data_IF_683808555501
#
_entry.id   IF_683808555501
#
_cell.length_a   1.000
_cell.length_b   1.000
_cell.length_c   1.000
_cell.angle_alpha   90.00
_cell.angle_beta   90.00
_cell.angle_gamma   90.00
#
_symmetry.space_group_name_H-M   'P 1'
#
loop_
_entity.id
_entity.type
_entity.pdbx_description
1 polymer ?
#
# COMPACT_ATOMS: atom_id res chain seq x y z
N UNK A 1 16.05 2.03 -1.89
CA UNK A 1 15.79 2.29 -3.73
C UNK A 1 16.16 1.37 -4.28
N UNK A 2 18.17 1.12 -4.07
CA UNK A 2 18.82 0.27 -5.44
C UNK A 2 18.85 -1.08 -5.12
N UNK A 3 17.78 -1.78 -4.32
CA UNK A 3 18.11 -3.41 -4.19
C UNK A 3 17.22 -4.00 -4.84
N UNK A 4 17.65 -4.82 -5.62
CA UNK A 4 16.61 -5.93 -6.59
C UNK A 4 15.38 -6.12 -6.10
N UNK A 5 14.05 -5.63 -6.25
CA UNK A 5 12.71 -5.54 -5.40
C UNK A 5 12.51 -7.53 -5.67
N UNK A 6 11.99 -8.17 -4.34
CA UNK A 6 11.61 -9.32 -4.68
C UNK A 6 9.81 -8.92 -5.08
N UNK A 7 9.69 -10.09 -5.66
CA UNK A 7 8.18 -9.85 -6.16
C UNK A 7 7.31 -9.99 -4.53
N UNK A 8 7.04 -8.36 -4.59
CA UNK A 8 6.11 -7.97 -3.69
C UNK A 8 4.09 -8.31 -3.99
N UNK A 9 4.08 -7.74 -3.09
CA UNK A 9 2.11 -8.21 -3.20
C UNK A 9 2.07 -6.62 -3.56
N UNK A 10 2.46 -5.28 -3.46
CA UNK A 10 2.98 -4.30 -4.26
C UNK A 10 2.81 -4.12 -5.82
N UNK A 11 3.89 -5.27 -6.07
CA UNK A 11 4.61 -5.60 -7.22
C UNK A 11 3.57 -6.62 -7.92
N UNK A 12 2.91 -7.38 -7.10
CA UNK A 12 1.82 -8.22 -7.56
C UNK A 12 0.33 -7.29 -8.39
N UNK A 13 -0.01 -6.64 -7.13
CA UNK A 13 -1.22 -5.59 -7.79
C UNK A 13 -0.88 -4.52 -8.22
N UNK A 14 0.14 -3.51 -8.54
CA UNK A 14 0.64 -3.64 -9.67
C UNK A 14 0.27 -4.12 -11.32
N UNK A 15 0.84 -5.13 -10.92
CA UNK A 15 0.85 -5.73 -11.93
C UNK A 15 -0.82 -6.23 -12.49
N UNK A 16 -1.41 -6.07 -11.50
CA UNK A 16 -3.19 -6.23 -11.66
C UNK A 16 -3.19 -4.93 -12.13
N UNK A 17 -2.75 -4.20 -12.19
CA UNK A 17 -3.53 -2.79 -12.84
C UNK A 17 -4.23 -2.05 -11.17
N UNK A 18 -4.01 -2.15 -9.96
CA UNK A 18 -4.42 -1.51 -9.15
C UNK A 18 -3.35 0.07 -8.51
N UNK A 19 -2.50 0.11 -9.71
CA UNK A 19 -1.70 1.63 -8.82
C UNK A 19 -2.57 2.80 -9.53
N UNK A 20 -3.42 3.11 -10.49
CA UNK A 20 -4.18 4.42 -10.71
C UNK A 20 -5.17 4.32 -9.61
N UNK A 21 -5.89 3.22 -9.01
CA UNK A 21 -6.51 3.23 -7.73
C UNK A 21 -5.15 3.67 -6.28
N UNK A 22 -4.52 3.43 -6.07
CA UNK A 22 -3.90 3.79 -5.09
C UNK A 22 -3.42 5.10 -5.28
N UNK A 23 -2.99 5.70 -6.26
CA UNK A 23 -2.72 6.92 -7.20
C UNK A 23 -4.26 7.81 -6.29
N UNK A 24 -5.10 7.86 -6.76
CA UNK A 24 -6.59 8.36 -6.33
C UNK A 24 -6.80 7.78 -5.02
N UNK A 25 -6.24 7.51 -4.41
CA UNK A 25 -6.10 6.89 -2.74
C UNK A 25 -5.06 8.16 -1.76
N UNK A 26 -4.49 8.76 -2.77
CA UNK A 26 -3.28 9.53 -1.75
C UNK A 26 -3.82 11.11 -2.46
N UNK A 27 -4.70 11.25 -3.31
CA UNK A 27 -5.49 12.36 -3.29
C UNK A 27 -6.21 12.86 -2.41
N UNK A 28 -6.53 12.06 -1.27
CA UNK A 28 -7.79 12.13 0.22
C UNK A 28 -8.74 12.52 -0.42
N UNK A 29 -9.29 12.83 -1.30
CA UNK A 29 -10.95 13.11 -1.86
C UNK A 29 -11.70 12.03 -0.82
N UNK A 30 -12.90 13.20 -0.35
CA UNK A 30 -13.87 12.72 0.60
C UNK A 30 -14.77 11.69 -0.49
N UNK A 31 -14.66 11.03 -1.59
CA UNK A 31 -15.01 9.76 -2.42
C UNK A 31 -14.90 8.63 -1.82
N UNK A 32 -16.74 8.15 -1.87
CA UNK A 32 -16.54 6.52 -1.03
C UNK A 32 -15.45 5.86 -2.11
N UNK A 33 -14.48 5.20 -0.92
CA UNK A 33 -13.13 4.16 -1.94
C UNK A 33 -13.82 3.04 -2.15
N UNK A 34 -15.03 2.63 -1.77
CA UNK A 34 -15.63 1.44 -2.38
C UNK A 34 -16.37 1.94 -3.92
N UNK A 35 -16.33 2.87 -4.23
CA UNK A 35 -17.11 3.47 -5.58
C UNK A 35 -15.78 3.49 -6.60
N UNK A 36 -14.69 4.06 -5.61
CA UNK A 36 -13.25 4.28 -6.84
C UNK A 36 -13.08 3.05 -6.91
N UNK A 37 -13.13 1.92 -6.43
CA UNK A 37 -12.01 0.49 -6.44
C UNK A 37 -13.52 -0.26 -7.30
N UNK A 38 -14.62 -0.11 -7.28
CA UNK A 38 -15.54 -1.04 -8.10
C UNK A 38 -15.22 -0.56 -9.37
N UNK A 39 -14.56 0.15 -10.43
CA UNK A 39 -13.78 0.07 -11.65
C UNK A 39 -12.73 -0.66 -12.11
N UNK A 40 -11.88 -1.62 -10.69
CA UNK A 40 -10.46 -2.29 -10.34
C UNK A 40 -10.80 -3.47 -10.14
N UNK A 41 -12.20 -4.19 -10.20
CA UNK A 41 -12.49 -5.12 -10.14
C UNK A 41 -12.58 -6.00 -11.75
N UNK A 42 -11.53 -7.05 -11.67
CA UNK A 42 -11.38 -7.69 -12.60
C UNK A 42 -10.57 -9.45 -12.60
N UNK A 43 -11.99 -9.97 -12.76
CA UNK A 43 -11.38 -11.54 -12.17
C UNK A 43 -10.09 -12.09 -13.01
N UNK A 44 -10.14 -11.68 -14.21
CA UNK A 44 -9.41 -11.98 -15.29
C UNK A 44 -7.58 -11.98 -14.78
N UNK A 45 -7.50 -10.30 -14.07
CA UNK A 45 -6.51 -9.97 -13.55
C UNK A 45 -6.16 -10.77 -12.06
N UNK A 46 -7.12 -11.50 -11.90
CA UNK A 46 -7.30 -11.74 -10.11
C UNK A 46 -7.63 -10.79 -9.26
N UNK A 47 -8.61 -9.96 -9.33
CA UNK A 47 -9.07 -9.10 -8.55
C UNK A 47 -10.57 -9.44 -8.53
N UNK A 48 -11.38 -10.20 -7.54
CA UNK A 48 -12.56 -10.78 -8.02
C UNK A 48 -13.52 -10.00 -7.38
N UNK A 49 -12.99 -8.78 -6.29
CA UNK A 49 -14.37 -8.16 -5.62
C UNK A 49 -13.34 -6.55 -5.26
N UNK A 50 -14.45 -6.08 -4.68
CA UNK A 50 -13.85 -4.87 -4.52
C UNK A 50 -13.06 -4.64 -3.17
N UNK A 51 -13.20 -5.19 -2.05
CA UNK A 51 -11.79 -5.44 -0.57
C UNK A 51 -11.01 -5.74 -1.12
N UNK A 52 -10.28 -7.01 -2.64
CA UNK A 52 -9.17 -7.33 -3.13
C UNK A 52 -8.60 -6.19 -4.17
N UNK A 53 -9.40 -5.37 -4.30
CA UNK A 53 -9.09 -3.93 -5.37
C UNK A 53 -8.41 -2.76 -4.21
N UNK A 54 -8.79 -2.55 -3.01
CA UNK A 54 -8.74 -1.85 -2.05
C UNK A 54 -7.38 -2.43 -1.38
N UNK A 55 -7.41 -4.07 -0.87
CA UNK A 55 -6.37 -4.63 -0.37
C UNK A 55 -5.23 -4.12 -1.30
N UNK A 56 -5.07 -4.54 -2.67
CA UNK A 56 -3.90 -4.43 -3.45
C UNK A 56 -3.52 -2.87 -3.38
N UNK A 57 -4.44 -1.93 -3.74
CA UNK A 57 -3.80 -0.37 -3.38
C UNK A 57 -3.58 -0.07 -2.21
N UNK A 58 -3.94 -0.58 -0.69
CA UNK A 58 -3.22 -0.41 0.41
C UNK A 58 -1.94 -1.22 0.08
N UNK A 59 -1.39 -2.48 -0.35
CA UNK A 59 -0.54 -3.01 -0.37
C UNK A 59 0.72 -2.28 -1.27
N UNK A 60 0.27 -1.32 -2.47
CA UNK A 60 0.97 -0.60 -3.17
C UNK A 60 1.20 0.68 -2.24
N UNK A 61 0.49 1.48 -1.60
CA UNK A 61 0.52 2.51 -0.51
C UNK A 61 1.62 1.97 0.62
N UNK A 62 1.35 0.91 1.02
CA UNK A 62 2.20 0.53 2.49
C UNK A 62 3.67 0.36 1.93
N UNK A 63 3.59 -0.13 0.77
CA UNK A 63 5.69 -0.28 -0.07
C UNK A 63 5.93 1.21 -0.24
N UNK A 64 5.19 1.98 -0.86
CA UNK A 64 5.49 3.09 -0.99
C UNK A 64 6.05 4.21 0.24
N UNK A 65 5.19 4.37 1.19
CA UNK A 65 5.37 4.65 2.59
C UNK A 65 6.55 3.78 3.39
N UNK A 66 6.26 2.91 3.04
CA UNK A 66 7.60 1.98 3.44
C UNK A 66 9.16 1.94 3.15
N UNK A 67 9.19 2.64 1.88
CA UNK A 67 10.17 3.20 1.37
C UNK A 67 10.68 4.76 1.46
N UNK A 68 9.95 5.39 2.16
CA UNK A 68 10.30 6.29 1.81
C UNK A 68 11.16 7.20 3.15
N UNK A 69 12.97 7.64 2.87
CA UNK A 69 13.56 7.77 3.78
C UNK A 69 13.22 8.34 5.36
N UNK A 70 12.53 9.77 4.70
CA UNK A 70 11.83 10.46 5.87
C UNK A 70 10.94 10.08 6.88
N UNK A 71 10.30 9.04 6.72
CA UNK A 71 9.47 8.46 7.19
C UNK A 71 10.34 7.20 7.81
N UNK A 72 10.94 6.24 7.32
CA UNK A 72 11.92 5.53 8.48
C UNK A 72 12.50 6.14 9.33
N UNK A 73 13.36 7.65 8.78
CA UNK A 73 14.16 8.42 9.87
C UNK A 73 13.45 8.83 10.93
N UNK A 74 11.68 9.67 10.65
CA UNK A 74 11.31 9.65 11.92
C UNK A 74 10.68 8.61 12.82
N UNK A 75 10.31 7.28 12.06
CA UNK A 75 9.59 6.31 13.11
C UNK A 75 10.80 5.18 14.02
N UNK A 76 11.85 5.58 13.48
CA UNK A 76 13.38 4.72 14.15
C UNK A 76 13.90 5.68 15.28
N UNK A 77 13.66 7.35 14.78
CA UNK A 77 13.91 7.95 16.09
C UNK A 77 12.83 8.50 17.28
N UNK A 78 11.86 7.89 16.69
CA UNK A 78 10.59 7.94 17.78
C UNK A 78 10.36 6.50 18.81
N UNK A 79 10.43 5.16 18.00
CA UNK A 79 10.98 4.07 18.64
C UNK A 79 12.11 3.85 19.33
N UNK A 80 13.01 4.48 19.03
CA UNK A 80 14.27 4.69 19.88
C UNK A 80 14.23 5.56 21.59
N UNK A 81 13.29 6.84 21.07
CA UNK A 81 12.78 7.86 22.54
C UNK A 81 11.72 7.62 23.46
N UNK A 82 10.29 6.00 22.43
CA UNK A 82 9.61 5.75 23.15
C UNK A 82 9.07 4.57 23.40
N UNK A 83 10.28 3.64 22.69
CA UNK A 83 9.80 1.97 22.82
C UNK A 83 10.06 2.06 24.14
N UNK A 84 9.64 0.74 24.36
CA UNK A 84 9.59 -0.42 25.89
C UNK A 84 9.89 -1.67 25.47
N UNK A 85 10.80 -2.24 25.68
CA UNK A 85 11.76 -3.95 25.86
C UNK A 85 10.98 -4.22 26.94
N UNK A 86 10.11 -5.09 26.27
CA UNK A 86 9.14 -6.06 27.09
C UNK A 86 9.80 -7.51 26.79
N UNK A 87 9.15 -8.65 27.93
CA UNK A 87 9.97 -9.83 27.79
C UNK A 87 8.55 -10.46 28.15
N UNK A 88 8.32 -11.68 27.35
CA UNK A 88 7.25 -12.31 27.58
C UNK A 88 7.15 -13.74 28.18
#
# INVERSE_FOLDING_TARGET
PYKQKRRTKATVAKEKGLEPLANQLLEFKKDNIEILAAPFVNEEKGVGNVEEAIAGAKDILAELFADDAAVRDKIRKFSWREGRITTS
#
